data_IF_972192426267
#
_entry.id   IF_972192426267
#
_cell.length_a   1.000
_cell.length_b   1.000
_cell.length_c   1.000
_cell.angle_alpha   90.00
_cell.angle_beta   90.00
_cell.angle_gamma   90.00
#
_symmetry.space_group_name_H-M   'P 1'
#
loop_
_entity.id
_entity.type
_entity.pdbx_description
1 polymer ?
#
# COMPACT_ATOMS: atom_id res chain seq x y z
N UNK A 1 -12.38 19.66 -0.46
CA UNK A 1 -11.58 19.11 0.48
C UNK A 1 -10.34 19.02 0.08
N UNK A 2 -9.10 18.88 1.11
CA UNK A 2 -7.54 19.19 1.02
C UNK A 2 -7.26 18.54 2.12
N UNK A 3 -6.44 17.85 2.45
CA UNK A 3 -6.16 16.92 3.34
C UNK A 3 -4.70 16.45 3.41
N UNK A 4 -3.60 16.33 4.65
CA UNK A 4 -2.41 16.32 4.83
C UNK A 4 -2.19 15.24 5.60
N UNK A 5 -1.51 13.68 5.71
CA UNK A 5 -1.36 12.74 6.21
C UNK A 5 -0.14 12.60 6.69
N UNK A 6 1.02 12.63 7.22
CA UNK A 6 2.29 12.55 7.20
C UNK A 6 2.77 10.97 8.01
N UNK A 7 4.05 10.69 7.68
CA UNK A 7 4.60 9.69 8.25
C UNK A 7 4.44 8.81 10.08
N UNK A 8 4.34 10.33 10.35
CA UNK A 8 3.89 10.10 12.00
C UNK A 8 2.50 9.68 12.15
N UNK A 9 1.55 9.82 11.73
CA UNK A 9 0.06 9.25 12.01
C UNK A 9 -0.14 8.68 12.53
N UNK A 10 0.56 7.34 12.93
CA UNK A 10 0.34 6.38 13.92
C UNK A 10 0.03 6.49 15.13
N UNK A 11 1.71 7.70 15.62
CA UNK A 11 2.08 7.49 16.75
C UNK A 11 1.46 8.85 17.24
N UNK A 12 1.29 10.31 16.70
CA UNK A 12 1.25 11.56 16.75
C UNK A 12 -0.22 12.30 17.09
N UNK A 13 -0.85 11.82 18.42
CA UNK A 13 -2.26 12.26 18.78
C UNK A 13 -1.78 13.95 19.18
N UNK A 14 -3.29 14.55 18.48
CA UNK A 14 -3.42 16.12 19.07
C UNK A 14 -3.98 15.85 20.48
N UNK A 15 -3.43 16.53 21.74
CA UNK A 15 -4.45 16.39 23.05
C UNK A 15 -5.05 17.56 23.05
N UNK A 16 -5.13 18.57 22.17
CA UNK A 16 -6.45 19.54 22.32
C UNK A 16 -7.69 19.20 22.32
N UNK A 17 -8.49 19.08 23.41
CA UNK A 17 -9.92 18.65 23.27
C UNK A 17 -10.58 20.04 23.34
N UNK A 18 -11.02 20.94 22.51
CA UNK A 18 -11.99 22.05 22.41
C UNK A 18 -13.10 21.53 23.08
N UNK A 19 -13.98 21.79 24.32
CA UNK A 19 -15.10 21.92 24.67
C UNK A 19 -15.98 22.74 23.78
N UNK A 20 -16.49 22.20 22.59
CA UNK A 20 -17.60 22.89 21.66
C UNK A 20 -18.42 21.32 21.23
N UNK A 21 -19.76 22.10 21.12
CA UNK A 21 -20.38 20.93 20.84
C UNK A 21 -20.41 20.31 19.37
N UNK A 22 -19.90 18.91 19.33
CA UNK A 22 -19.23 18.57 18.58
C UNK A 22 -19.90 18.53 17.12
N UNK A 23 -21.09 18.46 17.08
CA UNK A 23 -22.08 18.23 15.72
C UNK A 23 -22.37 19.61 15.45
N UNK A 24 -22.57 20.63 16.21
CA UNK A 24 -22.83 21.93 15.80
C UNK A 24 -21.39 23.04 15.15
N UNK A 25 -20.72 22.23 15.04
CA UNK A 25 -19.58 22.78 14.11
C UNK A 25 -19.99 23.47 13.08
N UNK A 26 -19.40 24.76 12.33
CA UNK A 26 -20.13 25.20 10.88
C UNK A 26 -19.22 23.56 9.95
N UNK A 27 -19.84 24.05 8.28
CA UNK A 27 -19.30 22.60 7.73
C UNK A 27 -17.61 23.08 7.68
N UNK A 28 -17.09 24.44 7.72
CA UNK A 28 -16.02 24.56 7.39
C UNK A 28 -14.88 24.06 8.17
N UNK A 29 -15.34 23.38 9.29
CA UNK A 29 -14.99 22.72 10.62
C UNK A 29 -14.23 21.32 10.18
N UNK A 30 -14.82 20.66 8.61
CA UNK A 30 -13.67 19.88 8.29
C UNK A 30 -12.71 19.96 7.48
N UNK A 31 -12.34 21.26 7.58
CA UNK A 31 -11.03 21.63 7.65
C UNK A 31 -9.92 21.78 8.81
N UNK A 32 -9.99 21.19 9.95
CA UNK A 32 -9.75 21.42 11.15
C UNK A 32 -8.81 20.29 11.14
N UNK A 33 -7.94 20.94 11.60
CA UNK A 33 -6.54 19.98 11.41
C UNK A 33 -6.21 18.87 9.70
N UNK A 34 -6.81 19.91 8.82
CA UNK A 34 -6.00 18.78 7.19
C UNK A 34 -4.90 19.23 7.11
N UNK A 35 -4.24 19.80 7.83
CA UNK A 35 -2.81 20.17 7.27
C UNK A 35 -1.77 19.91 8.59
N UNK A 36 -2.35 19.36 9.66
CA UNK A 36 -1.58 19.15 10.93
C UNK A 36 -0.90 17.64 10.60
N UNK A 37 0.57 17.47 10.54
CA UNK A 37 1.04 15.73 11.12
C UNK A 37 0.33 15.01 12.01
N UNK A 38 -0.29 15.94 12.96
CA UNK A 38 -0.89 14.82 13.79
C UNK A 38 -2.45 14.54 13.34
N UNK A 39 -2.97 13.28 13.16
CA UNK A 39 -3.93 12.40 13.13
C UNK A 39 -4.73 12.52 14.27
N UNK A 40 -5.67 13.22 14.61
CA UNK A 40 -6.56 12.99 15.87
C UNK A 40 -7.67 12.32 15.66
N UNK A 41 -7.22 10.62 16.07
CA UNK A 41 -7.83 9.23 16.48
C UNK A 41 -8.94 9.43 17.04
N UNK A 42 -8.65 10.35 18.27
CA UNK A 42 -9.74 11.11 19.10
C UNK A 42 -10.72 11.78 19.03
N UNK A 43 -10.57 12.84 18.16
CA UNK A 43 -11.48 13.78 17.53
C UNK A 43 -12.66 12.68 16.69
N UNK A 44 -12.08 11.86 15.80
CA UNK A 44 -12.87 11.19 14.81
C UNK A 44 -13.93 10.41 15.78
N UNK A 45 -13.38 9.44 16.86
CA UNK A 45 -14.15 8.52 17.71
C UNK A 45 -14.77 9.60 18.82
N UNK A 46 -14.85 10.93 19.03
CA UNK A 46 -15.65 12.12 19.95
C UNK A 46 -16.37 12.39 18.90
N UNK A 47 -16.43 12.70 17.87
CA UNK A 47 -17.41 12.60 16.52
C UNK A 47 -18.18 11.45 16.11
N UNK A 48 -18.04 10.59 16.36
CA UNK A 48 -18.37 9.24 15.78
C UNK A 48 -19.12 8.60 17.30
N UNK A 49 -19.25 8.91 18.47
CA UNK A 49 -19.78 8.86 19.60
C UNK A 49 -20.68 9.56 19.62
N UNK A 50 -20.67 11.15 19.41
CA UNK A 50 -21.69 11.80 19.79
C UNK A 50 -22.73 11.90 18.35
N UNK A 51 -21.93 11.47 17.10
CA UNK A 51 -23.11 11.38 16.14
C UNK A 51 -23.84 10.09 16.43
N UNK A 52 -23.33 8.98 16.85
CA UNK A 52 -24.37 7.60 16.84
C UNK A 52 -25.02 7.83 18.06
N UNK A 53 -24.42 8.98 19.18
CA UNK A 53 -25.80 8.97 20.22
C UNK A 53 -26.61 9.99 19.63
N UNK A 54 -26.43 10.73 19.06
CA UNK A 54 -27.42 12.26 18.55
C UNK A 54 -28.49 10.88 17.58
N UNK A 55 -28.09 9.98 16.40
CA UNK A 55 -28.77 9.28 15.72
C UNK A 55 -29.66 8.63 16.25
N UNK A 56 -29.13 7.69 17.57
CA UNK A 56 -30.41 7.08 18.42
C UNK A 56 -31.32 7.63 18.95
N UNK A 57 -30.86 8.76 19.68
CA UNK A 57 -32.19 9.88 19.87
C UNK A 57 -33.19 10.47 19.02
N UNK A 58 -32.62 10.57 17.82
CA UNK A 58 -33.78 11.13 16.90
C UNK A 58 -34.49 10.04 16.26
N UNK A 59 -33.95 8.89 15.92
CA UNK A 59 -34.73 7.72 16.01
C UNK A 59 -35.87 7.41 17.40
N UNK A 60 -35.37 7.63 18.49
CA UNK A 60 -36.13 6.97 19.56
C UNK A 60 -37.24 8.26 20.00
N UNK A 61 -37.19 9.93 19.03
CA UNK A 61 -38.48 10.54 19.61
C UNK A 61 -38.97 10.18 18.36
N UNK A 62 -39.59 9.18 17.33
CA UNK A 62 -40.27 9.41 16.01
C UNK A 62 -40.15 10.61 15.20
N UNK A 63 -39.52 11.30 15.24
CA UNK A 63 -39.25 12.61 14.07
C UNK A 63 -38.67 12.10 12.85
N UNK A 64 -39.68 11.98 11.86
CA UNK A 64 -39.12 11.90 10.55
C UNK A 64 -38.53 12.98 10.33
N UNK A 65 -37.73 13.53 10.09
CA UNK A 65 -36.52 14.39 9.44
C UNK A 65 -36.63 14.62 7.85
N UNK A 66 -37.76 15.13 7.72
CA UNK A 66 -38.28 15.65 6.28
C UNK A 66 -37.11 16.68 5.92
N UNK A 67 -36.40 15.95 4.37
CA UNK A 67 -35.90 17.16 3.67
C UNK A 67 -33.95 17.29 4.55
N UNK A 68 -33.40 16.47 5.06
CA UNK A 68 -31.80 16.03 5.32
C UNK A 68 -31.29 15.07 5.48
N UNK A 69 -30.65 14.52 5.23
CA UNK A 69 -29.69 12.86 5.26
C UNK A 69 -29.30 12.92 6.15
N UNK A 70 -30.15 11.98 6.78
CA UNK A 70 -29.80 11.59 8.15
C UNK A 70 -28.08 11.72 8.91
N UNK A 71 -27.53 11.83 10.55
CA UNK A 71 -26.75 11.09 10.80
C UNK A 71 -26.36 10.47 10.45
N UNK A 72 -27.42 9.39 10.60
CA UNK A 72 -27.06 7.78 10.02
C UNK A 72 -26.85 7.58 8.68
N UNK A 73 -26.57 8.87 7.96
CA UNK A 73 -26.57 8.43 6.47
C UNK A 73 -25.40 8.85 6.39
N UNK A 74 -24.79 9.80 7.23
CA UNK A 74 -23.43 10.14 7.14
C UNK A 74 -22.48 9.20 8.13
N UNK A 75 -23.19 8.70 8.90
CA UNK A 75 -22.18 7.28 9.94
C UNK A 75 -21.96 6.45 8.94
N UNK A 76 -23.12 5.67 8.31
CA UNK A 76 -22.82 4.89 6.61
C UNK A 76 -21.74 5.19 6.00
N UNK A 77 -21.95 6.48 5.61
CA UNK A 77 -20.74 7.13 4.50
C UNK A 77 -19.08 6.60 5.07
N UNK A 78 -19.51 7.11 6.53
CA UNK A 78 -18.02 6.43 7.15
C UNK A 78 -17.96 5.44 6.75
N UNK A 79 -18.42 4.60 7.40
CA UNK A 79 -18.59 2.85 7.67
C UNK A 79 -18.50 1.85 6.36
N UNK A 80 -19.52 2.78 5.04
CA UNK A 80 -18.83 2.13 3.70
C UNK A 80 -17.60 2.70 3.05
N UNK A 81 -17.13 3.74 3.08
CA UNK A 81 -15.90 3.84 2.70
C UNK A 81 -14.50 3.14 3.51
N UNK A 82 -14.62 3.22 4.84
CA UNK A 82 -13.22 2.15 5.99
C UNK A 82 -14.12 0.34 5.11
N UNK A 83 -15.30 0.10 5.35
CA UNK A 83 -15.46 -1.38 4.76
C UNK A 83 -15.07 -1.20 3.10
N UNK A 84 -15.10 -0.92 2.49
CA UNK A 84 -14.97 -0.70 0.84
C UNK A 84 -12.86 -0.59 0.76
N UNK A 85 -12.75 -0.19 1.87
CA UNK A 85 -10.79 -0.28 1.68
C UNK A 85 -10.13 -1.66 2.30
N UNK A 86 -11.13 -1.99 3.31
CA UNK A 86 -10.46 -3.08 4.34
C UNK A 86 -11.42 -4.25 3.84
N UNK A 87 -11.95 -3.78 2.54
CA UNK A 87 -12.64 -5.41 2.05
C UNK A 87 -12.01 -6.87 1.72
N UNK A 88 -10.53 -6.62 1.49
CA UNK A 88 -10.30 -8.12 1.42
C UNK A 88 -9.12 -8.44 2.10
N UNK A 89 -9.56 -7.36 3.59
CA UNK A 89 -9.50 -7.61 4.98
C UNK A 89 -9.81 -8.48 5.92
N UNK A 90 -11.79 -9.17 5.35
CA UNK A 90 -12.26 -9.32 6.02
C UNK A 90 -13.26 -8.22 6.61
N UNK A 91 -12.66 -7.01 7.33
CA UNK A 91 -12.89 -5.84 8.16
C UNK A 91 -14.10 -5.14 7.74
N UNK A 92 -14.95 -4.89 8.34
CA UNK A 92 -16.24 -4.59 8.17
C UNK A 92 -17.16 -3.55 9.06
N UNK A 93 -18.33 -3.28 9.11
CA UNK A 93 -18.84 -2.41 9.88
C UNK A 93 -18.57 -1.55 11.03
N UNK A 94 -17.85 -0.64 10.32
CA UNK A 94 -17.17 0.23 10.98
C UNK A 94 -17.89 1.28 12.26
N UNK A 95 -17.76 1.22 13.68
CA UNK A 95 -19.01 1.94 14.24
C UNK A 95 -17.89 2.36 15.69
N UNK A 96 -18.82 2.79 16.76
CA UNK A 96 -18.52 3.00 17.77
C UNK A 96 -19.62 1.91 18.97
N UNK A 97 -18.81 1.47 19.80
CA UNK A 97 -19.41 0.29 20.93
C UNK A 97 -19.25 1.37 22.23
N UNK A 98 -20.38 1.85 22.45
CA UNK A 98 -20.86 2.33 23.67
C UNK A 98 -20.42 1.71 25.17
N UNK A 99 -20.54 0.00 25.04
CA UNK A 99 -20.03 -0.68 26.32
C UNK A 99 -18.39 -0.51 26.23
N UNK A 100 -17.63 -0.61 25.16
CA UNK A 100 -16.64 -0.17 24.95
C UNK A 100 -16.05 1.05 25.51
N UNK A 101 -16.64 1.88 24.94
CA UNK A 101 -16.14 3.66 24.87
C UNK A 101 -15.45 3.54 23.65
N UNK A 102 -15.09 2.74 22.55
CA UNK A 102 -14.17 3.19 21.67
C UNK A 102 -14.71 2.66 20.16
N UNK A 103 -14.36 2.71 19.05
CA UNK A 103 -14.33 2.58 17.87
C UNK A 103 -14.18 0.94 17.40
N UNK A 104 -14.83 0.50 17.10
CA UNK A 104 -14.76 -1.44 16.43
C UNK A 104 -15.02 -1.70 15.73
N UNK A 105 -14.82 -2.67 14.69
CA UNK A 105 -14.92 -3.20 13.67
C UNK A 105 -15.31 -4.57 13.99
N UNK A 106 -15.91 -5.65 12.85
CA UNK A 106 -16.55 -6.59 12.40
C UNK A 106 -15.56 -7.24 11.66
N UNK A 107 -15.33 -8.80 12.00
CA UNK A 107 -14.67 -9.93 10.98
C UNK A 107 -15.17 -10.96 11.07
N UNK A 108 -15.64 -11.70 9.80
CA UNK A 108 -15.99 -13.15 10.16
C UNK A 108 -15.62 -13.78 11.17
N UNK A 109 -14.08 -14.21 10.86
CA UNK A 109 -13.79 -15.22 12.07
C UNK A 109 -13.22 -14.82 13.30
N UNK A 110 -13.44 -13.48 13.99
CA UNK A 110 -12.96 -12.68 14.75
C UNK A 110 -14.09 -12.44 15.73
N UNK A 111 -15.10 -11.95 14.94
CA UNK A 111 -16.18 -10.95 15.58
C UNK A 111 -16.00 -9.78 15.55
N UNK A 112 -16.48 -8.77 16.54
CA UNK A 112 -16.64 -7.46 16.66
C UNK A 112 -15.30 -7.69 18.06
N UNK A 113 -14.22 -6.43 17.21
CA UNK A 113 -13.23 -6.14 17.94
C UNK A 113 -13.08 -5.18 17.58
N UNK A 114 -11.94 -4.37 19.23
CA UNK A 114 -12.20 -2.82 19.48
C UNK A 114 -10.91 -2.44 18.43
N UNK A 115 -10.77 -0.84 17.96
CA UNK A 115 -9.49 -0.90 17.11
C UNK A 115 -8.12 -1.00 17.54
N UNK A 116 -8.06 -0.72 18.76
CA UNK A 116 -7.04 -1.35 19.79
C UNK A 116 -6.39 -2.70 19.65
N UNK A 117 -7.40 -3.27 19.38
CA UNK A 117 -6.93 -4.98 19.10
C UNK A 117 -6.49 -5.27 18.08
N UNK A 118 -6.65 -5.01 16.80
CA UNK A 118 -6.11 -4.21 15.35
C UNK A 118 -4.61 -4.58 15.41
N UNK A 119 -4.48 -4.79 14.31
CA UNK A 119 -2.98 -4.82 13.80
C UNK A 119 -2.73 -3.16 13.69
N UNK A 120 -1.82 -3.26 14.05
CA UNK A 120 -1.18 -1.45 13.21
C UNK A 120 -1.29 -1.17 11.70
N UNK A 121 -0.79 -2.21 11.20
CA UNK A 121 -1.50 -1.57 9.44
C UNK A 121 -3.19 -1.28 9.45
N UNK A 122 -4.01 -3.09 10.02
CA UNK A 122 -5.49 -2.54 9.65
C UNK A 122 -5.92 -1.09 10.74
N UNK A 123 -5.18 -1.01 11.99
CA UNK A 123 -5.91 0.25 12.51
C UNK A 123 -5.34 1.34 11.72
N UNK A 124 -4.09 1.99 11.08
CA UNK A 124 -3.78 2.87 10.74
C UNK A 124 -4.67 2.96 9.28
N UNK A 125 -4.67 2.23 8.45
CA UNK A 125 -5.82 2.22 7.26
C UNK A 125 -7.73 2.61 7.53
N UNK A 126 -7.93 1.63 8.47
CA UNK A 126 -9.36 1.97 9.41
C UNK A 126 -9.42 3.79 9.59
N UNK A 127 -8.51 4.28 10.35
CA UNK A 127 -8.55 5.16 11.09
C UNK A 127 -8.16 6.67 9.89
N UNK A 128 -7.09 5.90 9.04
CA UNK A 128 -7.57 7.45 7.57
C UNK A 128 -7.99 7.32 6.64
N UNK A 129 -8.78 6.25 7.04
CA UNK A 129 -9.72 6.15 5.82
C UNK A 129 -11.17 6.65 6.55
N UNK A 130 -11.74 6.61 7.78
CA UNK A 130 -12.59 7.33 8.52
C UNK A 130 -12.43 8.69 8.56
N UNK A 131 -11.60 8.95 9.02
CA UNK A 131 -11.05 10.33 9.31
C UNK A 131 -11.45 10.90 8.23
N UNK A 132 -10.76 10.46 6.65
CA UNK A 132 -11.11 11.11 5.34
C UNK A 132 -13.04 11.28 4.87
N UNK A 133 -13.12 10.09 5.32
CA UNK A 133 -14.65 9.98 5.32
C UNK A 133 -15.09 10.99 5.95
N UNK A 134 -15.11 10.91 7.34
CA UNK A 134 -15.31 12.03 8.33
C UNK A 134 -15.52 13.62 7.90
N UNK A 135 -14.31 13.67 7.24
CA UNK A 135 -14.26 15.30 6.68
C UNK A 135 -14.87 15.43 5.52
N UNK A 136 -15.44 14.34 4.31
CA UNK A 136 -15.97 14.45 3.51
C UNK A 136 -17.82 14.66 4.18
N UNK A 137 -18.01 13.48 4.84
CA UNK A 137 -19.23 14.09 5.15
C UNK A 137 -19.59 15.25 6.15
N UNK A 138 -18.32 15.91 6.57
CA UNK A 138 -18.87 17.22 7.42
C UNK A 138 -18.67 18.53 6.49
N UNK A 139 -17.83 18.30 5.35
CA UNK A 139 -17.96 19.25 4.66
C UNK A 139 -19.20 19.18 3.30
N UNK A 140 -19.79 18.10 3.15
CA UNK A 140 -21.18 17.55 2.37
C UNK A 140 -21.69 16.80 3.09
N UNK A 141 -22.20 17.67 3.99
CA UNK A 141 -23.75 16.70 4.71
C UNK A 141 -24.85 16.57 4.15
N UNK A 142 -25.24 17.22 3.11
CA UNK A 142 -26.07 17.04 2.27
C UNK A 142 -26.32 15.85 1.41
N UNK A 143 -24.82 15.61 1.34
CA UNK A 143 -24.94 14.45 0.51
C UNK A 143 -24.90 12.64 0.95
N UNK A 144 -25.23 12.68 2.57
CA UNK A 144 -25.19 11.69 2.95
C UNK A 144 -24.50 10.53 3.06
N UNK A 145 -24.39 9.18 3.20
CA UNK A 145 -23.57 8.08 2.50
C UNK A 145 -22.90 8.47 1.53
N UNK A 146 -22.97 8.90 0.84
CA UNK A 146 -22.62 9.35 -0.73
C UNK A 146 -21.46 10.46 -0.26
N UNK A 147 -21.16 10.71 0.04
CA UNK A 147 -19.98 11.66 0.87
C UNK A 147 -19.00 11.68 0.15
N UNK A 148 -17.91 10.71 0.62
CA UNK A 148 -17.22 9.95 0.46
C UNK A 148 -16.75 10.03 -0.86
N UNK A 149 -18.18 9.24 -1.75
CA UNK A 149 -17.77 9.02 -3.43
C UNK A 149 -18.04 10.43 -4.20
N UNK A 150 -18.88 11.54 -3.35
CA UNK A 150 -18.77 12.71 -4.06
C UNK A 150 -18.00 13.89 -3.82
N UNK A 151 -17.00 13.56 -2.78
CA UNK A 151 -16.49 14.79 -2.55
C UNK A 151 -15.12 15.50 -3.02
N UNK A 152 -14.88 16.32 -3.47
CA UNK A 152 -13.70 16.27 -4.69
C UNK A 152 -13.13 16.93 -3.71
N UNK A 153 -11.44 16.40 -3.81
CA UNK A 153 -10.63 17.15 -3.07
C UNK A 153 -9.10 16.71 -3.59
N UNK A 154 -7.97 16.89 -2.78
CA UNK A 154 -6.58 16.65 -3.43
C UNK A 154 -6.11 16.20 -1.70
N UNK A 155 -5.74 14.85 -1.60
CA UNK A 155 -5.17 14.57 -0.48
C UNK A 155 -3.76 13.93 -0.55
N UNK A 156 -3.14 14.67 0.74
CA UNK A 156 -1.28 14.25 0.44
C UNK A 156 -1.25 12.90 1.42
N UNK A 157 -0.55 11.98 1.47
CA UNK A 157 -0.48 10.55 2.25
C UNK A 157 1.14 10.16 2.31
N UNK A 158 2.01 10.55 3.19
CA UNK A 158 3.19 10.46 3.07
C UNK A 158 3.58 8.99 3.73
N UNK A 159 4.26 8.14 3.24
CA UNK A 159 4.64 6.56 3.34
C UNK A 159 2.83 6.16 3.32
N UNK A 160 2.38 6.34 2.40
CA UNK A 160 1.06 5.43 2.25
C UNK A 160 1.18 3.76 2.43
N UNK A 161 2.59 3.56 2.00
CA UNK A 161 2.67 1.77 2.26
C UNK A 161 2.82 1.54 4.28
N UNK A 162 3.43 2.84 4.79
CA UNK A 162 3.69 2.45 6.47
C UNK A 162 2.91 1.15 7.43
N UNK A 163 3.82 0.60 7.86
CA UNK A 163 2.97 -0.61 8.52
C UNK A 163 2.33 -1.43 7.84
N UNK A 164 2.29 -1.47 6.47
CA UNK A 164 1.37 -2.22 5.99
C UNK A 164 1.76 -3.37 5.05
N UNK A 165 1.11 -4.64 5.34
CA UNK A 165 1.64 -5.98 4.97
C UNK A 165 2.26 -6.28 3.15
N UNK A 166 3.24 -6.70 2.46
CA UNK A 166 3.33 -6.35 1.16
C UNK A 166 1.99 -6.69 0.22
N UNK A 167 1.26 -7.54 0.52
CA UNK A 167 -0.15 -7.96 -0.22
C UNK A 167 -0.75 -6.85 -0.19
N UNK A 168 -0.92 -6.32 0.54
CA UNK A 168 -2.17 -4.68 1.00
C UNK A 168 -1.16 -3.54 0.56
N UNK A 169 -0.34 -3.60 0.23
CA UNK A 169 0.79 -2.44 -0.65
C UNK A 169 0.41 -2.66 -1.84
N UNK A 170 -0.26 -3.83 -2.42
CA UNK A 170 -0.70 -3.58 -3.81
C UNK A 170 -2.34 -3.18 -4.03
N UNK A 171 -2.74 -3.24 -3.31
CA UNK A 171 -4.28 -2.42 -2.99
C UNK A 171 -4.55 -1.52 -2.73
N UNK A 172 -3.13 -0.71 -1.89
CA UNK A 172 -3.90 0.37 -0.91
C UNK A 172 -4.36 1.88 -1.99
N UNK A 173 -3.91 1.82 -3.48
CA UNK A 173 -4.19 3.14 -3.92
C UNK A 173 -5.74 2.65 -4.70
N UNK A 174 -6.02 1.39 -5.37
CA UNK A 174 -6.76 1.33 -5.82
C UNK A 174 -7.91 1.16 -5.14
N UNK A 175 -7.65 0.37 -3.42
CA UNK A 175 -8.42 0.51 -2.59
C UNK A 175 -9.33 2.09 -1.95
N UNK A 176 -8.06 3.06 -1.87
CA UNK A 176 -8.53 4.00 -1.47
C UNK A 176 -9.16 4.87 -3.13
N UNK A 177 -9.09 5.24 -4.04
CA UNK A 177 -9.34 5.77 -5.08
C UNK A 177 -11.14 4.72 -5.68
N UNK A 178 -11.41 3.37 -5.15
CA UNK A 178 -12.86 2.92 -5.18
C UNK A 178 -12.99 3.39 -4.22
N UNK A 179 -12.75 3.59 -3.01
CA UNK A 179 -13.99 4.41 -1.79
C UNK A 179 -13.99 6.26 -2.10
N UNK A 180 -13.14 6.92 -2.53
CA UNK A 180 -12.81 8.28 -2.88
C UNK A 180 -12.36 8.82 -4.44
N UNK A 181 -13.82 8.12 -5.32
CA UNK A 181 -13.15 8.35 -6.65
C UNK A 181 -13.17 10.03 -7.11
N UNK A 182 -13.47 10.64 -6.57
CA UNK A 182 -13.14 12.23 -6.66
C UNK A 182 -12.10 12.68 -5.91
N UNK A 183 -11.52 12.34 -5.39
CA UNK A 183 -10.33 12.73 -4.75
C UNK A 183 -9.18 12.72 -5.23
N UNK A 184 -7.95 13.54 -5.45
CA UNK A 184 -6.47 12.84 -6.22
C UNK A 184 -5.77 12.78 -5.49
N UNK A 185 -5.47 11.66 -4.72
CA UNK A 185 -4.25 11.37 -4.23
C UNK A 185 -2.92 11.66 -4.41
N UNK A 186 -2.16 12.49 -3.53
CA UNK A 186 -0.85 12.41 -4.11
C UNK A 186 0.23 11.94 -3.09
N UNK A 187 1.03 10.82 -2.91
CA UNK A 187 1.32 10.06 -2.01
C UNK A 187 2.81 10.03 -2.43
N UNK A 188 4.17 9.41 -1.06
CA UNK A 188 5.15 9.39 -1.54
C UNK A 188 5.21 7.93 -0.81
N UNK A 189 6.16 6.94 -1.29
CA UNK A 189 6.40 5.86 -0.56
C UNK A 189 7.68 5.14 -0.83
N UNK A 190 8.29 3.92 -0.16
CA UNK A 190 9.51 3.31 -0.34
C UNK A 190 8.99 2.02 -0.70
N UNK A 191 7.75 1.74 -1.19
CA UNK A 191 7.27 0.63 -1.37
C UNK A 191 7.39 0.02 -2.79
N UNK A 192 8.55 -0.95 -3.12
CA UNK A 192 8.38 -1.47 -4.94
C UNK A 192 7.07 -1.71 -5.57
N UNK A 193 6.58 -2.56 -3.98
CA UNK A 193 4.79 -2.19 -4.10
C UNK A 193 3.60 -2.23 -4.50
N UNK A 194 4.02 -0.89 -4.29
CA UNK A 194 3.10 0.38 -4.32
C UNK A 194 3.45 0.82 -5.66
N UNK A 195 4.68 0.97 -6.33
CA UNK A 195 4.93 1.51 -7.38
C UNK A 195 4.67 0.54 -8.72
N UNK A 196 4.73 -0.77 -8.42
CA UNK A 196 3.82 -1.75 -9.27
C UNK A 196 3.00 -1.81 -10.02
N UNK A 197 1.63 -0.97 -9.34
CA UNK A 197 0.63 -0.81 -9.32
C UNK A 197 -0.25 0.18 -10.13
N UNK A 198 0.80 1.39 -10.07
CA UNK A 198 0.46 2.67 -11.02
C UNK A 198 1.09 2.51 -11.72
N UNK A 199 0.06 3.45 -12.76
CA UNK A 199 0.97 4.30 -14.36
C UNK A 199 1.80 4.68 -14.12
N UNK A 200 2.99 4.15 -14.96
CA UNK A 200 4.29 5.63 -15.53
C UNK A 200 4.01 7.05 -15.24
N UNK A 201 2.99 7.25 -15.61
CA UNK A 201 2.66 9.06 -15.81
C UNK A 201 2.10 9.20 -14.37
N UNK A 202 2.03 8.40 -13.61
CA UNK A 202 1.74 9.18 -11.93
C UNK A 202 2.87 9.08 -10.97
N UNK A 203 4.17 8.81 -11.47
CA UNK A 203 5.59 8.31 -10.57
C UNK A 203 5.86 9.50 -11.05
N UNK A 204 6.89 10.01 -9.76
CA UNK A 204 7.14 10.93 -9.80
C UNK A 204 8.93 10.10 -9.15
N UNK A 205 9.98 10.13 -9.22
CA UNK A 205 10.88 10.04 -8.60
C UNK A 205 11.90 10.97 -8.48
N UNK A 206 12.39 11.31 -6.92
CA UNK A 206 12.42 12.60 -6.38
C UNK A 206 14.07 12.26 -5.99
N UNK A 207 14.64 13.56 -6.32
CA UNK A 207 16.23 13.15 -5.99
C UNK A 207 16.81 14.44 -6.15
N UNK A 208 18.03 14.34 -5.52
CA UNK A 208 19.01 15.85 -5.80
C UNK A 208 20.11 15.67 -6.23
N UNK A 209 20.50 16.49 -7.30
CA UNK A 209 21.40 16.59 -8.23
C UNK A 209 22.71 17.28 -7.27
N UNK A 210 24.08 17.21 -8.28
CA UNK A 210 25.39 16.78 -7.39
C UNK A 210 25.12 18.98 -7.26
N UNK A 211 24.84 19.90 -7.26
CA UNK A 211 24.51 20.81 -7.08
C UNK A 211 23.43 20.99 -5.78
N UNK A 212 22.90 20.01 -5.30
CA UNK A 212 21.66 20.24 -4.18
C UNK A 212 20.54 20.39 -4.37
N UNK A 213 20.23 20.96 -5.73
CA UNK A 213 18.97 20.73 -5.75
C UNK A 213 18.20 19.68 -6.43
N UNK A 214 16.59 20.15 -5.90
CA UNK A 214 15.96 18.87 -6.01
C UNK A 214 15.11 18.89 -7.30
N UNK A 215 14.88 17.79 -7.96
CA UNK A 215 14.44 17.37 -9.41
C UNK A 215 13.36 16.50 -9.00
N UNK A 216 12.08 16.32 -9.87
CA UNK A 216 11.58 15.11 -9.47
C UNK A 216 10.78 15.18 -11.01
N UNK A 217 11.17 13.58 -11.62
CA UNK A 217 11.31 13.02 -13.03
C UNK A 217 9.98 11.79 -13.16
N UNK A 218 9.64 12.00 -14.45
CA UNK A 218 8.76 10.54 -14.51
C UNK A 218 9.89 9.16 -14.69
N UNK A 219 9.88 8.04 -14.70
CA UNK A 219 10.84 6.75 -14.59
C UNK A 219 10.75 6.56 -15.94
N UNK A 220 11.54 6.56 -16.53
CA UNK A 220 11.63 5.84 -17.95
C UNK A 220 11.00 4.79 -18.04
N UNK A 221 11.20 3.46 -17.60
CA UNK A 221 10.37 2.76 -17.79
C UNK A 221 8.72 2.29 -16.99
N UNK A 222 7.78 2.00 -17.83
CA UNK A 222 6.74 1.41 -17.03
C UNK A 222 6.71 -0.01 -16.30
N UNK A 223 6.81 0.13 -15.39
CA UNK A 223 6.68 -1.31 -13.90
C UNK A 223 5.54 -1.74 -13.83
N UNK A 224 4.05 -0.82 -14.17
CA UNK A 224 3.09 -1.51 -13.66
C UNK A 224 2.50 -2.79 -14.20
N UNK A 225 2.61 -3.82 -13.08
CA UNK A 225 2.05 -5.40 -13.32
C UNK A 225 3.39 -5.76 -13.62
N UNK A 226 4.46 -5.11 -13.33
CA UNK A 226 6.17 -6.04 -13.21
C UNK A 226 6.31 -6.96 -12.14
N UNK A 227 7.47 -7.37 -11.71
CA UNK A 227 7.83 -7.78 -10.70
C UNK A 227 8.39 -6.83 -9.44
N UNK A 228 8.50 -6.83 -8.08
CA UNK A 228 8.82 -5.46 -7.23
C UNK A 228 10.34 -5.40 -7.71
N UNK A 229 11.30 -6.77 -8.01
CA UNK A 229 12.62 -6.50 -8.05
C UNK A 229 12.59 -5.30 -9.03
N UNK A 230 12.03 -5.46 -10.28
CA UNK A 230 12.09 -4.56 -11.55
C UNK A 230 12.25 -3.12 -10.92
N UNK A 231 10.96 -2.94 -10.04
CA UNK A 231 10.43 -1.39 -9.83
C UNK A 231 11.32 -0.65 -8.70
N UNK A 232 12.09 -1.75 -7.55
CA UNK A 232 13.47 -1.51 -6.92
C UNK A 232 14.77 -1.22 -7.05
N UNK A 233 14.97 -1.93 -9.17
CA UNK A 233 16.43 -1.53 -9.94
C UNK A 233 15.79 -0.68 -10.15
N UNK A 234 14.87 -0.22 -11.29
CA UNK A 234 14.26 0.46 -12.27
C UNK A 234 13.70 2.06 -11.72
N UNK A 235 13.26 1.78 -10.60
CA UNK A 235 12.35 3.20 -10.36
C UNK A 235 13.11 3.83 -9.17
N UNK A 236 13.70 3.13 -8.02
CA UNK A 236 14.52 3.12 -6.82
C UNK A 236 15.97 3.43 -6.77
N UNK A 237 16.52 2.75 -8.07
CA UNK A 237 18.02 2.67 -8.41
C UNK A 237 18.64 1.46 -7.47
N UNK A 238 18.11 0.27 -6.63
CA UNK A 238 18.37 -0.31 -5.49
C UNK A 238 18.66 -2.16 -6.65
N UNK A 239 19.68 -2.53 -6.23
CA UNK A 239 20.00 -3.59 -6.51
C UNK A 239 18.85 -4.77 -5.79
N UNK A 240 18.08 -5.55 -6.79
CA UNK A 240 17.33 -6.35 -5.75
C UNK A 240 18.52 -7.40 -5.48
N UNK A 241 19.39 -7.98 -5.81
CA UNK A 241 20.07 -9.21 -5.28
C UNK A 241 20.66 -8.03 -4.02
N UNK A 242 20.97 -8.76 -2.53
CA UNK A 242 21.79 -8.40 -1.77
C UNK A 242 23.37 -8.33 -2.23
N UNK A 243 23.86 -7.48 -1.20
CA UNK A 243 25.58 -7.70 -1.46
C UNK A 243 26.17 -8.60 -0.05
N UNK A 244 25.57 -10.03 -0.24
CA UNK A 244 26.17 -10.94 0.33
C UNK A 244 26.93 -11.73 -0.23
N UNK A 245 27.97 -12.52 0.31
CA UNK A 245 28.57 -13.51 -0.03
C UNK A 245 27.66 -14.81 -0.89
N UNK A 246 26.96 -15.39 -0.42
CA UNK A 246 25.98 -16.43 -1.10
C UNK A 246 25.25 -15.75 -2.72
N UNK A 247 24.93 -14.48 -2.21
CA UNK A 247 24.67 -14.02 -4.12
C UNK A 247 25.78 -13.78 -4.73
N UNK A 248 27.54 -13.73 -4.36
CA UNK A 248 28.26 -13.58 -5.20
C UNK A 248 28.74 -14.94 -5.83
N UNK A 249 28.54 -15.83 -4.96
CA UNK A 249 28.75 -17.41 -5.31
C UNK A 249 27.54 -17.77 -6.25
N UNK A 250 26.48 -17.71 -6.37
CA UNK A 250 25.33 -17.54 -6.86
C UNK A 250 25.58 -17.50 -8.70
N UNK A 251 26.16 -16.11 -8.46
CA UNK A 251 26.61 -15.09 -9.31
C UNK A 251 27.81 -15.72 -10.20
N UNK A 252 29.07 -15.94 -9.40
CA UNK A 252 30.25 -16.68 -9.60
C UNK A 252 29.86 -17.78 -10.87
N UNK A 253 28.94 -18.62 -10.01
CA UNK A 253 28.37 -19.94 -10.59
C UNK A 253 28.37 -19.99 -11.70
N UNK A 254 27.01 -18.95 -11.97
CA UNK A 254 26.25 -18.62 -13.12
C UNK A 254 27.42 -18.37 -14.14
N UNK A 255 27.74 -17.26 -13.91
CA UNK A 255 28.89 -17.40 -15.18
C UNK A 255 30.04 -18.10 -15.30
N UNK A 256 30.66 -19.47 -14.48
CA UNK A 256 30.87 -20.31 -14.69
C UNK A 256 29.96 -21.67 -15.64
N UNK A 257 28.92 -21.37 -15.61
CA UNK A 257 28.04 -22.57 -16.39
C UNK A 257 27.79 -21.38 -17.93
N UNK A 258 27.96 -20.24 -18.01
CA UNK A 258 27.34 -19.77 -18.70
C UNK A 258 28.93 -19.73 -19.99
N UNK A 259 29.98 -19.46 -19.26
CA UNK A 259 31.28 -19.87 -19.96
C UNK A 259 31.78 -21.42 -20.15
N UNK A 260 30.68 -22.56 -19.94
CA UNK A 260 31.43 -24.00 -20.06
C UNK A 260 32.08 -24.35 -19.29
N UNK A 261 32.46 -23.55 -18.11
CA UNK A 261 33.44 -24.12 -17.06
C UNK A 261 32.55 -24.69 -15.90
N UNK A 262 31.83 -25.29 -15.92
CA UNK A 262 31.18 -25.60 -14.34
C UNK A 262 31.59 -27.04 -14.11
N UNK A 263 32.34 -27.73 -14.72
CA UNK A 263 32.67 -29.27 -14.91
C UNK A 263 34.21 -28.87 -14.12
N UNK A 264 34.74 -27.73 -14.93
CA UNK A 264 36.01 -27.43 -14.20
C UNK A 264 36.53 -27.25 -12.37
N UNK A 265 37.75 -27.70 -12.19
CA UNK A 265 38.04 -27.51 -10.52
C UNK A 265 37.50 -26.44 -9.89
N UNK A 266 37.82 -25.16 -10.42
CA UNK A 266 36.38 -24.16 -9.76
C UNK A 266 35.06 -24.56 -9.41
N UNK A 267 34.54 -24.70 -10.83
CA UNK A 267 33.39 -24.96 -11.01
C UNK A 267 32.51 -25.99 -9.61
N UNK A 268 33.15 -26.58 -9.62
CA UNK A 268 33.11 -27.94 -8.91
C UNK A 268 33.41 -27.88 -7.20
N UNK A 269 34.45 -26.74 -6.92
CA UNK A 269 34.57 -26.00 -5.92
C UNK A 269 33.15 -25.44 -5.72
N UNK A 270 32.96 -24.52 -6.08
CA UNK A 270 31.74 -23.47 -5.87
C UNK A 270 30.62 -24.24 -5.83
N UNK A 271 30.35 -24.98 -6.83
CA UNK A 271 28.60 -26.31 -6.80
C UNK A 271 28.69 -26.84 -5.23
N UNK A 272 30.08 -26.91 -4.69
CA UNK A 272 30.06 -27.78 -3.47
C UNK A 272 29.59 -26.92 -2.21
N UNK A 273 30.12 -25.98 -2.49
CA UNK A 273 29.63 -24.62 -1.32
C UNK A 273 28.39 -24.10 -1.68
N UNK A 274 27.74 -23.96 -2.96
CA UNK A 274 26.61 -24.10 -2.77
C UNK A 274 25.32 -25.18 -2.24
N UNK A 275 26.19 -26.17 -2.30
CA UNK A 275 24.94 -27.39 -1.99
C UNK A 275 25.41 -27.85 -0.75
N UNK A 276 26.78 -27.31 -0.09
CA UNK A 276 27.06 -26.91 1.55
C UNK A 276 25.59 -26.05 1.76
N UNK A 277 25.55 -25.10 1.70
CA UNK A 277 24.91 -23.86 2.19
C UNK A 277 23.31 -24.21 2.16
N UNK A 278 22.88 -24.62 0.81
CA UNK A 278 21.63 -24.68 0.27
C UNK A 278 20.66 -25.90 0.76
N UNK A 279 22.03 -26.77 0.10
CA UNK A 279 21.68 -28.10 0.26
C UNK A 279 20.96 -28.68 -1.62
N UNK A 280 21.38 -29.56 -1.77
CA UNK A 280 21.20 -30.08 -3.04
C UNK A 280 19.97 -30.68 -3.79
N UNK A 281 18.73 -30.28 -2.68
CA UNK A 281 17.38 -30.00 -3.31
C UNK A 281 16.56 -28.49 -3.77
N UNK A 282 17.38 -27.57 -3.07
CA UNK A 282 17.28 -26.06 -3.14
C UNK A 282 17.07 -25.71 -4.74
N UNK A 283 16.03 -24.84 -4.49
CA UNK A 283 15.68 -24.41 -5.87
C UNK A 283 17.04 -23.49 -6.55
N UNK A 284 17.94 -23.47 -5.87
CA UNK A 284 19.35 -22.58 -6.46
C UNK A 284 20.09 -23.64 -7.73
N UNK A 285 20.08 -24.51 -6.80
CA UNK A 285 21.21 -25.62 -6.95
C UNK A 285 20.34 -26.69 -8.42
N UNK A 286 18.85 -26.51 -8.19
CA UNK A 286 17.74 -27.29 -9.47
C UNK A 286 18.13 -26.17 -10.67
N UNK A 287 17.92 -24.61 -10.38
CA UNK A 287 18.16 -24.09 -11.70
C UNK A 287 19.52 -23.90 -12.40
N UNK A 288 20.66 -23.62 -11.50
CA UNK A 288 21.60 -24.34 -11.77
C UNK A 288 22.12 -26.04 -13.12
N UNK A 289 21.44 -26.18 -12.37
CA UNK A 289 21.55 -27.88 -13.41
C UNK A 289 20.73 -27.86 -14.47
N UNK A 290 19.37 -26.96 -14.75
CA UNK A 290 19.03 -26.30 -15.70
C UNK A 290 19.91 -25.24 -16.64
N UNK A 291 20.02 -24.80 -16.00
CA UNK A 291 21.29 -23.37 -16.82
C UNK A 291 22.32 -24.70 -17.31
N UNK A 292 23.11 -25.40 -17.20
CA UNK A 292 24.30 -26.38 -17.63
C UNK A 292 23.41 -27.40 -18.84
N UNK A 293 21.83 -28.07 -18.23
CA UNK A 293 21.65 -28.87 -19.42
C UNK A 293 20.85 -28.07 -20.55
N UNK A 294 20.99 -26.36 -20.73
CA UNK A 294 20.56 -25.98 -21.86
C UNK A 294 21.61 -25.34 -22.89
N UNK A 295 22.85 -25.42 -21.57
CA UNK A 295 24.18 -24.84 -22.05
C UNK A 295 24.33 -26.11 -22.96
N UNK A 296 24.62 -27.21 -22.60
CA UNK A 296 24.90 -28.34 -22.87
C UNK A 296 24.49 -28.16 -24.42
N UNK A 297 23.04 -28.33 -24.34
CA UNK A 297 21.99 -28.36 -25.76
C UNK A 297 23.00 -27.36 -26.56
N UNK A 298 22.88 -26.36 -26.42
CA UNK A 298 23.39 -24.99 -26.97
C UNK A 298 24.98 -25.31 -27.88
N UNK A 299 25.52 -25.90 -27.17
CA UNK A 299 27.00 -26.38 -27.57
C UNK A 299 26.75 -27.55 -28.62
N UNK A 300 25.49 -28.72 -28.22
CA UNK A 300 25.36 -29.30 -29.55
C UNK A 300 25.23 -29.05 -30.72
N UNK A 301 23.79 -28.11 -30.86
CA UNK A 301 23.61 -27.14 -31.66
C UNK A 301 24.29 -26.56 -32.75
N UNK A 302 25.32 -25.75 -31.60
CA UNK A 302 26.15 -25.12 -32.37
C UNK A 302 27.61 -26.35 -33.22
N UNK A 303 27.76 -27.29 -32.58
CA UNK A 303 28.77 -28.00 -33.64
C UNK A 303 28.11 -29.32 -34.03
N UNK A 304 26.88 -29.16 -34.72
CA UNK A 304 26.18 -29.90 -35.57
C UNK A 304 25.34 -28.93 -36.98
N UNK A 305 26.30 -27.50 -37.12
CA UNK A 305 26.21 -26.44 -38.06
C UNK A 305 26.79 -27.32 -39.08
N UNK A 306 26.54 -27.48 -40.16
CA UNK A 306 26.70 -28.25 -41.34
C UNK A 306 27.74 -27.24 -41.37
N UNK A 307 29.25 -27.62 -42.51
CA UNK A 307 30.50 -26.75 -43.24
C UNK A 307 29.42 -26.92 -44.66
N UNK A 308 28.52 -25.66 -44.81
CA UNK A 308 28.15 -25.56 -46.24
C UNK A 308 28.42 -24.45 -47.17
N UNK A 309 29.97 -24.62 -47.21
CA UNK A 309 30.83 -23.79 -47.94
C UNK A 309 32.57 -24.27 -48.60
N UNK A 310 32.26 -25.70 -49.47
CA UNK A 310 33.60 -25.97 -49.61
C UNK A 310 33.06 -27.10 -50.87
N UNK A 311 31.84 -26.95 -52.20
CA UNK A 311 31.88 -26.90 -53.60
C UNK A 311 31.43 -26.10 -54.21
N UNK A 312 31.49 -25.09 -54.73
CA UNK A 312 31.78 -24.96 -56.00
C UNK A 312 33.03 -24.55 -56.32
N UNK A 313 33.35 -25.41 -57.16
CA UNK A 313 34.42 -25.22 -57.91
C UNK A 313 34.60 -25.89 -59.28
#
# INVERSE_FOLDING_TARGET
MISYYSSKRLWAHHNASRKTAVLTRSRTAGYDGCLSPLSSYKQLQDWVKAATLADFQQQSRQREVTGATGLGDRLRGIADAVDTVMKNEGWSGFHYDFAEEELAMFHPEHGDLLMTFLSDGVCAMAALTADLAQRCVRLNGHLGADAPRRTSGIVLIDEVDLHLHPAWQHQVLPALTEAFPRVQFVVSTHSPQVLSTVPQECIRSVFQDADGAWHAEEPQRLVKGLKSSVALQEIMDVDPVPAVPEARLIEEYTALIENGQQDSDEGRDVRHRLEEFYGPKHPVVADADRLIRFQRMKLRSQSAAPRREAEES
#
